data_IF_247315694904
#
_entry.id   IF_247315694904
#
_cell.length_a   1.000
_cell.length_b   1.000
_cell.length_c   1.000
_cell.angle_alpha   90.00
_cell.angle_beta   90.00
_cell.angle_gamma   90.00
#
_symmetry.space_group_name_H-M   'P 1'
#
loop_
_entity.id
_entity.type
_entity.pdbx_description
1 polymer ?
#
# COMPACT_ATOMS: atom_id res chain seq x y z
N UNK A 1 9.66 -21.14 -15.31
CA UNK A 1 10.02 -22.40 -15.64
C UNK A 1 11.25 -22.35 -16.78
N UNK A 2 11.33 -21.39 -17.61
CA UNK A 2 12.77 -21.57 -18.49
C UNK A 2 13.95 -21.52 -17.96
N UNK A 3 14.08 -20.69 -17.12
CA UNK A 3 15.53 -20.28 -16.62
C UNK A 3 16.18 -20.83 -15.66
N UNK A 4 15.45 -21.38 -14.40
CA UNK A 4 16.11 -22.18 -13.61
C UNK A 4 15.20 -23.79 -13.53
N UNK A 5 14.07 -23.83 -14.09
CA UNK A 5 13.16 -25.06 -13.63
C UNK A 5 13.59 -26.28 -14.35
N UNK A 6 14.73 -26.52 -14.75
CA UNK A 6 15.46 -28.10 -15.43
C UNK A 6 16.13 -28.33 -14.03
N UNK A 7 16.79 -27.38 -13.27
CA UNK A 7 17.95 -27.86 -12.42
C UNK A 7 17.55 -27.95 -11.00
N UNK A 8 15.90 -26.59 -11.10
CA UNK A 8 15.71 -26.14 -9.17
C UNK A 8 13.91 -26.56 -9.79
N UNK A 9 13.71 -27.78 -9.68
CA UNK A 9 11.91 -28.13 -10.32
C UNK A 9 10.97 -28.10 -8.88
N UNK A 10 11.83 -28.05 -8.06
CA UNK A 10 11.22 -27.43 -6.27
C UNK A 10 10.78 -26.34 -6.35
N UNK A 11 11.07 -24.98 -7.07
CA UNK A 11 11.39 -24.08 -6.72
C UNK A 11 10.76 -23.47 -8.30
N UNK A 12 11.19 -23.70 -9.14
CA UNK A 12 11.01 -23.20 -10.61
C UNK A 12 10.57 -23.93 -11.62
N UNK A 13 10.20 -25.34 -11.37
CA UNK A 13 9.62 -26.38 -12.32
C UNK A 13 8.49 -26.19 -12.72
N UNK A 14 7.86 -25.56 -12.05
CA UNK A 14 6.28 -25.34 -12.54
C UNK A 14 5.91 -23.71 -12.53
N UNK A 15 4.55 -23.59 -12.67
CA UNK A 15 4.17 -21.87 -13.10
C UNK A 15 4.26 -21.32 -11.60
N UNK A 16 2.96 -22.20 -10.74
CA UNK A 16 2.89 -22.45 -9.75
C UNK A 16 4.08 -22.23 -8.90
N UNK A 17 4.90 -23.18 -8.67
CA UNK A 17 6.08 -23.18 -7.68
C UNK A 17 6.60 -21.87 -8.31
N UNK A 18 6.86 -21.50 -8.66
CA UNK A 18 7.65 -20.16 -9.27
C UNK A 18 7.59 -19.25 -8.76
N UNK A 19 5.74 -19.01 -8.99
CA UNK A 19 5.12 -18.34 -8.34
C UNK A 19 5.03 -17.88 -6.80
N UNK A 20 5.22 -19.37 -5.97
CA UNK A 20 5.31 -19.27 -4.60
C UNK A 20 6.62 -18.80 -3.89
N UNK A 21 8.01 -19.27 -4.84
CA UNK A 21 9.01 -19.70 -4.52
C UNK A 21 9.44 -17.79 -4.79
N UNK A 22 8.74 -17.30 -5.76
CA UNK A 22 8.93 -15.65 -6.26
C UNK A 22 8.44 -14.60 -5.19
N UNK A 23 7.25 -15.11 -4.91
CA UNK A 23 6.27 -14.86 -3.76
C UNK A 23 7.41 -14.98 -2.04
N UNK A 24 7.81 -15.76 -1.75
CA UNK A 24 8.35 -15.85 -0.63
C UNK A 24 9.92 -15.13 -1.15
N UNK A 25 10.39 -14.92 -2.21
CA UNK A 25 11.94 -14.11 -2.52
C UNK A 25 11.60 -12.38 -2.23
N UNK A 26 9.97 -12.22 -2.23
CA UNK A 26 9.76 -10.75 -2.73
C UNK A 26 9.24 -10.60 -0.70
N UNK A 27 8.93 -11.36 -0.24
CA UNK A 27 8.94 -11.52 1.47
C UNK A 27 10.33 -10.82 2.05
N UNK A 28 11.40 -11.24 1.57
CA UNK A 28 12.98 -11.01 1.99
C UNK A 28 13.20 -12.79 2.44
N UNK A 29 12.42 -13.51 2.62
CA UNK A 29 11.96 -15.00 3.54
C UNK A 29 12.98 -15.76 2.96
N UNK A 30 14.54 -16.36 3.68
CA UNK A 30 15.67 -16.96 3.35
C UNK A 30 15.78 -16.61 1.94
N UNK A 31 15.93 -15.55 0.95
CA UNK A 31 15.90 -15.32 -0.25
C UNK A 31 17.68 -15.85 -0.75
N UNK A 32 18.24 -15.17 0.08
CA UNK A 32 19.52 -15.49 -0.20
C UNK A 32 20.20 -17.17 0.49
N UNK A 33 20.23 -17.05 1.37
CA UNK A 33 20.96 -18.73 2.03
C UNK A 33 20.13 -19.84 1.36
N UNK A 34 18.56 -19.56 1.30
CA UNK A 34 17.64 -20.87 0.83
C UNK A 34 17.62 -20.86 -0.11
N UNK A 35 17.65 -20.16 -1.00
CA UNK A 35 17.03 -19.83 -2.67
C UNK A 35 18.50 -19.43 -3.55
N UNK A 36 18.72 -18.33 -3.55
CA UNK A 36 19.66 -17.77 -4.50
C UNK A 36 20.75 -18.15 -4.62
N UNK A 37 21.60 -18.24 -3.11
CA UNK A 37 23.29 -18.97 -3.57
C UNK A 37 23.40 -20.34 -3.55
N UNK A 38 22.33 -20.89 -3.33
CA UNK A 38 22.12 -22.49 -4.03
C UNK A 38 22.12 -22.55 -5.78
N UNK A 39 20.50 -21.77 -6.08
CA UNK A 39 20.55 -21.19 -7.47
C UNK A 39 22.31 -21.04 -8.50
N UNK A 40 23.09 -20.01 -7.40
CA UNK A 40 23.97 -19.28 -7.63
C UNK A 40 25.48 -20.42 -7.93
N UNK A 41 25.24 -21.82 -7.44
CA UNK A 41 26.04 -22.33 -7.47
C UNK A 41 26.55 -23.16 -9.07
N UNK A 42 25.11 -23.10 -9.09
CA UNK A 42 24.72 -23.51 -11.00
C UNK A 42 24.74 -22.70 -12.10
N UNK A 43 24.53 -21.88 -11.55
CA UNK A 43 23.69 -20.20 -12.19
C UNK A 43 24.70 -18.50 -11.94
N UNK A 44 25.93 -18.80 -11.95
CA UNK A 44 26.84 -17.80 -11.09
C UNK A 44 26.44 -15.90 -10.90
N UNK A 45 25.73 -15.75 -12.57
CA UNK A 45 24.95 -14.71 -12.80
C UNK A 45 23.41 -14.44 -12.20
N UNK A 46 22.91 -15.78 -11.50
CA UNK A 46 21.51 -15.68 -11.04
C UNK A 46 20.94 -14.50 -10.22
N UNK A 47 22.42 -13.52 -9.47
CA UNK A 47 21.69 -12.21 -8.77
C UNK A 47 21.01 -11.27 -9.76
N UNK A 48 21.47 -11.52 -10.85
CA UNK A 48 21.63 -10.03 -11.42
C UNK A 48 19.91 -10.59 -12.02
N UNK A 49 19.25 -11.41 -11.72
CA UNK A 49 17.51 -11.80 -11.96
C UNK A 49 16.82 -11.24 -10.60
N UNK A 50 17.52 -11.96 -9.49
CA UNK A 50 16.83 -11.98 -8.28
C UNK A 50 17.02 -10.57 -7.17
N UNK A 51 18.00 -10.16 -7.51
CA UNK A 51 18.59 -8.63 -6.98
C UNK A 51 17.46 -7.74 -7.57
N UNK A 52 17.64 -7.12 -8.87
CA UNK A 52 16.97 -6.64 -9.49
C UNK A 52 15.19 -6.32 -9.07
N UNK A 53 14.69 -8.05 -9.15
CA UNK A 53 13.35 -8.25 -8.53
C UNK A 53 12.98 -7.65 -7.44
N UNK A 54 14.11 -7.99 -6.63
CA UNK A 54 13.77 -7.82 -4.95
C UNK A 54 12.94 -6.34 -4.52
N UNK A 55 14.48 -4.99 -5.95
CA UNK A 55 14.51 -3.69 -5.59
C UNK A 55 12.95 -3.26 -5.66
N UNK A 56 12.50 -4.08 -6.92
CA UNK A 56 11.23 -3.96 -8.11
C UNK A 56 10.13 -3.82 -7.03
N UNK A 57 10.25 -5.06 -6.74
CA UNK A 57 8.90 -5.73 -5.85
C UNK A 57 9.01 -5.16 -4.31
N UNK A 58 9.96 -5.09 -3.84
CA UNK A 58 9.81 -4.60 -2.18
C UNK A 58 9.81 -2.89 -2.25
N UNK A 59 10.01 -2.04 -3.70
CA UNK A 59 9.36 -0.54 -3.52
C UNK A 59 8.17 -0.50 -4.13
N UNK A 60 7.30 -1.49 -4.92
CA UNK A 60 6.17 -1.42 -5.39
C UNK A 60 5.54 -1.80 -4.08
N UNK A 61 5.68 -2.74 -3.54
CA UNK A 61 4.92 -2.90 -1.91
C UNK A 61 4.68 -2.06 -1.25
N UNK A 62 5.99 -1.45 -0.85
CA UNK A 62 5.97 -0.38 -0.17
C UNK A 62 5.40 0.99 -0.45
N UNK A 63 5.57 1.23 -1.86
CA UNK A 63 4.69 2.55 -2.34
C UNK A 63 3.24 1.97 -2.10
N UNK A 64 2.61 1.17 -2.65
CA UNK A 64 1.37 0.44 -2.18
C UNK A 64 1.03 0.59 -0.58
N UNK A 65 1.31 0.14 0.26
CA UNK A 65 1.47 0.40 1.18
C UNK A 65 1.65 2.08 1.97
N UNK A 66 2.01 2.39 1.75
CA UNK A 66 2.32 4.31 1.68
C UNK A 66 1.16 4.65 1.62
N UNK A 67 0.80 4.08 0.14
CA UNK A 67 -0.70 4.96 -0.39
C UNK A 67 -2.12 4.66 0.56
N UNK A 68 -2.08 3.35 0.37
CA UNK A 68 -2.67 2.79 1.44
C UNK A 68 -3.24 3.41 3.21
N UNK A 69 -2.14 3.76 3.24
CA UNK A 69 -1.60 4.33 4.85
C UNK A 69 -2.13 5.75 4.60
N UNK A 70 -1.74 6.73 3.48
CA UNK A 70 -2.11 7.48 3.23
C UNK A 70 -3.45 7.93 3.16
N UNK A 71 -4.23 7.27 2.23
CA UNK A 71 -5.55 7.43 2.11
C UNK A 71 -6.50 6.60 3.10
N UNK A 72 -6.25 6.10 3.85
CA UNK A 72 -6.44 5.68 5.50
C UNK A 72 -6.39 6.98 6.67
N UNK A 73 -5.36 7.77 6.35
CA UNK A 73 -5.34 9.05 7.44
C UNK A 73 -5.74 9.89 6.59
N UNK A 74 -6.34 9.83 5.59
CA UNK A 74 -6.98 11.18 4.65
C UNK A 74 -8.14 10.88 5.49
N UNK A 75 -8.87 10.21 4.91
CA UNK A 75 -10.10 9.53 5.60
C UNK A 75 -10.87 10.16 6.62
N UNK A 76 -9.68 9.95 7.57
CA UNK A 76 -10.02 10.01 8.92
C UNK A 76 -10.02 11.58 9.20
N UNK A 77 -9.12 12.59 8.68
CA UNK A 77 -9.11 13.74 9.11
C UNK A 77 -9.90 14.45 8.42
N UNK A 78 -10.99 13.80 7.10
CA UNK A 78 -11.94 14.54 6.41
C UNK A 78 -12.96 13.98 7.00
N UNK A 79 -13.05 12.89 7.81
CA UNK A 79 -14.07 13.06 8.82
C UNK A 79 -14.31 13.82 9.62
N UNK A 80 -13.20 13.74 10.10
CA UNK A 80 -12.89 14.89 11.60
C UNK A 80 -13.20 16.38 10.96
N UNK A 81 -12.54 16.92 10.14
CA UNK A 81 -12.75 18.57 9.33
C UNK A 81 -14.18 18.78 8.90
N UNK A 82 -14.77 17.54 8.51
CA UNK A 82 -16.24 17.29 7.69
C UNK A 82 -17.08 17.95 8.91
N UNK A 83 -17.08 16.50 10.10
CA UNK A 83 -17.60 16.99 11.22
C UNK A 83 -18.03 18.60 12.12
N UNK A 84 -16.36 18.82 11.74
CA UNK A 84 -16.39 20.29 12.54
C UNK A 84 -16.61 21.29 11.82
N UNK A 85 -16.29 21.29 10.30
CA UNK A 85 -17.54 22.80 9.79
C UNK A 85 -18.98 22.28 9.41
N UNK A 86 -19.48 21.62 9.57
CA UNK A 86 -20.96 20.93 9.64
C UNK A 86 -21.91 21.81 10.94
N UNK A 87 -21.03 21.56 11.82
CA UNK A 87 -21.09 21.83 13.46
C UNK A 87 -20.72 23.69 13.41
N UNK A 88 -20.29 24.44 12.79
CA UNK A 88 -19.78 25.44 12.79
C UNK A 88 -21.34 26.16 11.52
N UNK A 89 -21.11 25.45 10.83
CA UNK A 89 -22.64 26.05 9.76
C UNK A 89 -23.84 25.79 10.07
N UNK A 90 -24.04 25.07 11.49
CA UNK A 90 -25.35 25.10 11.87
C UNK A 90 -25.40 26.16 13.11
N UNK A 91 -24.41 26.08 13.85
CA UNK A 91 -24.21 27.05 14.87
C UNK A 91 -24.06 28.69 14.06
N UNK A 92 -23.75 29.15 12.72
CA UNK A 92 -24.33 30.43 11.86
C UNK A 92 -25.38 30.52 11.55
N UNK A 93 -26.16 29.59 11.03
CA UNK A 93 -26.98 29.48 10.76
C UNK A 93 -28.22 29.84 11.98
N UNK A 94 -28.18 29.00 12.69
CA UNK A 94 -28.94 29.28 14.12
C UNK A 94 -28.66 30.82 14.83
N UNK A 95 -27.66 31.55 14.42
CA UNK A 95 -27.31 32.97 14.58
C UNK A 95 -28.24 33.89 13.88
N UNK A 96 -28.27 33.38 12.56
CA UNK A 96 -28.80 34.40 11.50
C UNK A 96 -29.92 34.50 11.61
N UNK A 97 -30.94 33.25 12.08
CA UNK A 97 -32.43 32.93 12.70
C UNK A 97 -32.51 33.80 13.46
N UNK A 98 -31.91 34.17 14.59
CA UNK A 98 -32.28 34.72 15.49
C UNK A 98 -32.05 36.00 15.48
N UNK A 99 -30.89 36.83 14.40
CA UNK A 99 -30.94 38.13 14.02
C UNK A 99 -32.47 38.61 13.26
N UNK A 100 -32.72 37.63 12.40
CA UNK A 100 -33.35 38.08 11.74
C UNK A 100 -35.42 37.89 12.83
N UNK A 101 -35.17 37.11 14.05
CA UNK A 101 -35.97 37.19 14.71
C UNK A 101 -36.38 38.65 15.45
N UNK A 102 -35.00 39.20 15.75
CA UNK A 102 -35.11 40.21 16.47
C UNK A 102 -35.13 41.38 15.52
N UNK A 103 -34.94 41.36 13.99
CA UNK A 103 -35.12 42.37 13.35
C UNK A 103 -36.78 43.05 12.95
N UNK A 104 -37.14 41.72 12.73
CA UNK A 104 -38.78 41.37 12.46
C UNK A 104 -39.47 41.82 13.83
N UNK A 105 -39.33 42.20 14.78
CA UNK A 105 -39.44 42.52 16.14
C UNK A 105 -39.37 43.70 16.45
N UNK A 106 -38.73 44.49 15.50
CA UNK A 106 -38.24 45.86 15.86
C UNK A 106 -39.07 46.50 15.00
N UNK A 107 -38.85 46.00 13.59
CA UNK A 107 -39.85 46.65 12.55
C UNK A 107 -41.55 46.37 13.18
N UNK A 108 -42.05 46.05 14.08
CA UNK A 108 -43.06 46.44 14.77
C UNK A 108 -43.37 47.56 15.69
#
# INVERSE_FOLDING_TARGET
TKLFGGDFPEWFGTLGRSAYSLFQIMTLESWSMGIVRVVMADYPYAWAFFVPFIIVTTFAVMNLVVGLIVNAMQQSHYEEQSGATDVYRDEVLRRLAAIEDRLAASDR
#
